data_IF_515929340079
#
_entry.id   IF_515929340079
#
_cell.length_a   1.000
_cell.length_b   1.000
_cell.length_c   1.000
_cell.angle_alpha   90.00
_cell.angle_beta   90.00
_cell.angle_gamma   90.00
#
_symmetry.space_group_name_H-M   'P 1'
#
loop_
_entity.id
_entity.type
_entity.pdbx_description
1 polymer ?
#
# COMPACT_ATOMS: atom_id res chain seq x y z
N UNK A 1 -38.34 -28.56 22.38
CA UNK A 1 -38.71 -27.67 22.03
C UNK A 1 -37.93 -26.91 21.62
N UNK A 2 -37.34 -26.79 19.69
CA UNK A 2 -36.72 -26.62 19.10
C UNK A 2 -36.90 -25.40 18.04
N UNK A 3 -36.49 -24.28 18.34
CA UNK A 3 -36.80 -22.74 17.79
C UNK A 3 -35.18 -22.67 17.28
N UNK A 4 -35.06 -23.34 16.05
CA UNK A 4 -34.26 -23.18 14.80
C UNK A 4 -35.00 -22.62 13.67
N UNK A 5 -35.50 -21.88 13.94
CA UNK A 5 -35.83 -21.37 12.43
C UNK A 5 -34.51 -20.94 11.34
N UNK A 6 -34.86 -22.01 10.25
CA UNK A 6 -33.59 -21.48 9.26
C UNK A 6 -34.10 -20.88 8.66
N UNK A 7 -33.79 -19.59 8.48
CA UNK A 7 -34.20 -18.46 7.72
C UNK A 7 -33.23 -19.07 5.96
N UNK A 8 -34.17 -19.17 5.00
CA UNK A 8 -33.95 -20.00 3.84
C UNK A 8 -34.17 -18.38 3.38
N UNK A 9 -33.20 -17.51 3.50
CA UNK A 9 -32.80 -16.16 2.63
C UNK A 9 -33.33 -16.85 0.23
N UNK A 10 -33.40 -16.12 0.15
CA UNK A 10 -34.12 -16.36 -1.38
C UNK A 10 -33.23 -16.86 -2.27
N UNK A 11 -32.70 -17.65 -2.82
CA UNK A 11 -31.35 -18.25 -3.76
C UNK A 11 -30.92 -16.83 -4.52
N UNK A 12 -30.59 -15.83 -4.48
CA UNK A 12 -30.48 -15.17 -5.89
C UNK A 12 -29.48 -15.80 -6.46
N UNK A 13 -30.02 -16.24 -8.00
CA UNK A 13 -29.49 -16.66 -9.09
C UNK A 13 -28.44 -15.59 -9.93
N UNK A 14 -27.52 -14.87 -8.90
CA UNK A 14 -26.71 -13.90 -9.39
C UNK A 14 -25.33 -14.95 -8.98
N UNK A 15 -24.43 -14.60 -10.14
CA UNK A 15 -23.38 -15.11 -10.23
C UNK A 15 -22.25 -14.70 -9.43
N UNK A 16 -21.74 -15.54 -8.18
CA UNK A 16 -21.11 -15.17 -6.66
C UNK A 16 -19.63 -13.89 -7.41
N UNK A 17 -19.61 -13.35 -6.97
CA UNK A 17 -18.45 -12.76 -6.90
C UNK A 17 -17.27 -12.84 -5.67
N UNK A 18 -16.16 -12.72 -5.91
CA UNK A 18 -14.92 -13.28 -5.48
C UNK A 18 -14.36 -12.11 -4.94
N UNK A 19 -14.21 -11.77 -3.83
CA UNK A 19 -13.40 -10.70 -3.34
C UNK A 19 -12.26 -11.20 -2.52
N UNK A 20 -11.22 -10.78 -2.65
CA UNK A 20 -9.71 -10.80 -2.13
C UNK A 20 -9.66 -9.67 -1.16
N UNK A 21 -9.57 -9.35 0.10
CA UNK A 21 -9.26 -8.73 0.99
C UNK A 21 -8.07 -9.01 1.37
N UNK A 22 -6.79 -7.69 1.54
CA UNK A 22 -5.98 -7.61 2.80
C UNK A 22 -5.50 -6.28 3.06
N UNK A 23 -4.86 -5.97 3.92
CA UNK A 23 -4.59 -4.86 4.83
C UNK A 23 -2.84 -4.71 5.62
N UNK A 24 -2.63 -3.71 5.94
CA UNK A 24 -1.12 -3.39 6.67
C UNK A 24 0.01 -4.17 5.38
N UNK A 25 -0.04 -3.46 4.33
CA UNK A 25 1.22 -3.65 3.01
C UNK A 25 2.46 -2.81 3.57
N UNK A 26 2.42 -1.84 4.36
CA UNK A 26 3.32 -0.83 5.20
C UNK A 26 4.55 -0.58 4.34
N UNK A 27 4.46 -0.17 2.81
CA UNK A 27 5.13 -0.40 1.71
C UNK A 27 5.90 -1.94 0.99
N UNK A 28 5.50 -2.82 1.33
CA UNK A 28 6.58 -3.83 1.40
C UNK A 28 6.02 -4.37 0.06
N UNK A 29 7.00 -4.66 -1.14
CA UNK A 29 6.84 -4.96 -2.36
C UNK A 29 6.87 -6.65 -2.64
N UNK A 30 6.90 -7.16 -1.97
CA UNK A 30 6.34 -8.51 -1.54
C UNK A 30 5.32 -8.82 -1.18
N UNK A 31 4.77 -8.26 -0.54
CA UNK A 31 3.15 -8.27 -0.02
C UNK A 31 2.30 -7.72 -1.41
N UNK A 32 2.44 -6.35 -1.83
CA UNK A 32 2.05 -6.20 -2.76
C UNK A 32 2.00 -7.20 -4.08
N UNK A 33 3.35 -7.41 -4.63
CA UNK A 33 3.34 -8.07 -5.77
C UNK A 33 2.45 -9.82 -5.14
N UNK A 34 2.11 -10.33 -3.77
CA UNK A 34 1.41 -11.44 -3.72
C UNK A 34 0.37 -11.14 -3.80
N UNK A 35 -0.30 -9.50 -3.03
CA UNK A 35 -1.81 -9.35 -3.58
C UNK A 35 -2.37 -8.94 -4.71
N UNK A 36 -1.63 -8.24 -5.50
CA UNK A 36 -1.72 -8.20 -7.15
C UNK A 36 -1.62 -9.45 -7.72
N UNK A 37 -0.87 -10.77 -7.46
CA UNK A 37 -1.23 -12.16 -7.92
C UNK A 37 -2.22 -12.84 -7.37
N UNK A 38 -2.94 -12.07 -6.15
CA UNK A 38 -4.48 -13.25 -5.46
C UNK A 38 -5.20 -13.04 -6.88
N UNK A 39 -5.12 -12.07 -7.32
CA UNK A 39 -6.13 -12.05 -8.48
C UNK A 39 -6.70 -12.86 -9.77
N UNK A 40 -5.53 -13.76 -9.86
CA UNK A 40 -4.97 -14.73 -10.64
C UNK A 40 -5.32 -16.22 -9.86
N UNK A 41 -4.64 -16.26 -8.77
CA UNK A 41 -4.06 -17.30 -7.83
C UNK A 41 -5.44 -18.10 -7.69
N UNK A 42 -6.08 -17.23 -7.21
CA UNK A 42 -7.67 -17.26 -6.14
C UNK A 42 -9.16 -16.88 -7.38
N UNK A 43 -8.70 -16.46 -8.66
CA UNK A 43 -9.76 -16.13 -9.63
C UNK A 43 -10.19 -14.94 -9.21
N UNK A 44 -9.93 -14.06 -8.36
CA UNK A 44 -10.80 -13.27 -7.57
C UNK A 44 -11.61 -12.41 -8.96
N UNK A 45 -12.31 -11.87 -8.79
CA UNK A 45 -13.21 -10.97 -9.73
C UNK A 45 -13.18 -9.24 -9.13
N UNK A 46 -12.61 -9.32 -8.10
CA UNK A 46 -12.12 -7.55 -6.99
C UNK A 46 -10.88 -8.46 -6.18
N UNK A 47 -9.93 -6.96 -6.22
CA UNK A 47 -9.61 -7.21 -4.58
C UNK A 47 -9.37 -5.88 -4.23
N UNK A 48 -9.48 -5.80 -3.12
CA UNK A 48 -9.29 -4.40 -1.79
C UNK A 48 -8.27 -4.74 -1.02
N UNK A 49 -8.19 -3.75 -1.02
CA UNK A 49 -6.41 -2.95 0.20
C UNK A 49 -7.25 -2.09 0.87
N UNK A 50 -6.89 -2.61 2.10
CA UNK A 50 -7.44 -2.29 3.43
C UNK A 50 -7.07 -1.35 4.15
N UNK A 51 -6.24 -0.42 3.22
CA UNK A 51 -5.33 1.00 4.20
C UNK A 51 -3.77 0.26 4.80
N UNK A 52 -3.28 1.07 5.35
CA UNK A 52 -1.58 0.55 5.76
C UNK A 52 -0.73 0.55 4.76
N UNK A 53 -1.03 1.65 3.53
CA UNK A 53 -0.09 0.96 2.22
C UNK A 53 1.20 1.51 2.69
N UNK A 54 1.19 2.77 2.61
CA UNK A 54 2.52 3.37 2.71
C UNK A 54 3.52 2.64 3.60
N UNK A 55 4.77 2.76 3.67
CA UNK A 55 6.26 2.02 4.35
C UNK A 55 5.92 3.46 5.47
N UNK A 56 7.08 2.84 6.38
CA UNK A 56 7.47 3.51 8.03
C UNK A 56 8.38 4.28 7.62
N UNK A 57 9.62 3.93 7.11
CA UNK A 57 11.09 4.55 7.14
C UNK A 57 11.67 4.66 5.73
N UNK A 58 12.48 5.48 5.46
CA UNK A 58 13.68 6.03 4.46
C UNK A 58 15.34 5.81 5.15
N UNK A 59 15.82 4.19 4.55
CA UNK A 59 17.05 4.47 4.98
C UNK A 59 18.03 5.42 4.04
N UNK A 60 18.88 5.68 4.97
CA UNK A 60 19.45 6.58 3.90
C UNK A 60 21.53 5.63 3.41
N UNK A 61 21.31 5.52 2.55
CA UNK A 61 22.36 4.70 1.99
C UNK A 61 23.37 5.33 1.58
N UNK A 62 24.66 5.77 2.35
CA UNK A 62 25.82 7.28 2.14
C UNK A 62 26.81 5.88 1.30
N UNK A 63 26.93 6.84 0.41
CA UNK A 63 28.65 6.60 -0.55
C UNK A 63 29.57 6.60 0.45
N UNK A 64 30.45 5.84 0.53
CA UNK A 64 31.83 5.63 0.95
C UNK A 64 33.11 6.11 -0.50
N UNK A 65 32.54 6.19 -1.60
CA UNK A 65 33.73 6.58 -2.55
C UNK A 65 33.39 4.76 -3.31
N UNK A 66 33.91 4.68 -4.28
CA UNK A 66 34.52 3.42 -5.55
C UNK A 66 33.66 2.39 -5.01
N UNK A 67 32.03 2.48 -5.23
CA UNK A 67 31.55 0.95 -4.97
C UNK A 67 31.14 0.94 -3.68
N UNK A 68 31.54 1.67 -2.58
CA UNK A 68 30.89 1.07 -1.48
C UNK A 68 30.26 2.15 -0.50
N UNK A 69 29.12 1.33 0.05
CA UNK A 69 28.30 2.37 0.84
C UNK A 69 28.09 1.63 1.89
N UNK A 70 27.82 3.02 2.94
CA UNK A 70 26.74 2.25 4.17
C UNK A 70 25.95 2.58 4.72
N UNK A 71 24.80 1.53 5.76
CA UNK A 71 23.77 1.78 6.10
C UNK A 71 23.25 1.62 7.25
N UNK A 72 22.63 2.59 8.29
CA UNK A 72 22.45 1.52 9.24
C UNK A 72 20.67 1.34 9.45
N UNK A 73 21.00 0.23 9.94
CA UNK A 73 19.75 -1.01 9.67
C UNK A 73 19.38 -1.79 11.18
N UNK A 74 18.55 -1.42 11.72
CA UNK A 74 18.16 -2.29 12.95
C UNK A 74 19.06 -2.70 14.23
N UNK A 75 19.78 -1.02 14.26
CA UNK A 75 20.48 -0.72 15.08
C UNK A 75 22.10 -1.80 14.41
N UNK A 76 21.97 -1.66 13.55
CA UNK A 76 23.44 -2.00 13.10
C UNK A 76 24.27 -1.45 11.90
N UNK A 77 25.23 -0.96 11.69
CA UNK A 77 25.79 -0.68 10.36
C UNK A 77 26.25 -1.72 9.43
N UNK A 78 25.74 -1.58 8.29
CA UNK A 78 26.05 -2.33 7.20
C UNK A 78 26.80 -1.78 6.22
N UNK A 79 28.38 -2.43 5.90
CA UNK A 79 28.57 -1.48 4.53
C UNK A 79 28.56 -2.81 3.71
N UNK A 80 28.00 -2.19 2.42
CA UNK A 80 28.10 -3.21 1.65
C UNK A 80 28.75 -2.69 -0.22
N UNK A 81 29.54 -3.44 -0.75
CA UNK A 81 30.08 -3.40 -1.32
C UNK A 81 29.66 -3.61 -2.79
N UNK A 82 30.11 -3.03 -3.79
CA UNK A 82 29.27 -3.04 -5.48
C UNK A 82 27.96 -3.15 -5.41
N UNK A 83 27.63 -3.29 -6.71
CA UNK A 83 26.21 -3.24 -6.85
C UNK A 83 25.18 -4.01 -6.43
N UNK A 84 26.12 -5.57 -6.16
CA UNK A 84 25.39 -7.04 -6.20
C UNK A 84 24.86 -6.78 -4.43
N UNK A 85 25.60 -6.16 -3.56
CA UNK A 85 25.29 -5.89 -2.11
C UNK A 85 24.19 -4.69 -1.95
N UNK A 86 24.46 -3.77 -2.91
CA UNK A 86 23.49 -2.39 -2.99
C UNK A 86 22.34 -3.43 -3.68
N UNK A 87 21.85 -3.45 -4.42
CA UNK A 87 20.76 -4.54 -4.81
C UNK A 87 20.47 -5.47 -4.11
N UNK A 88 21.06 -6.56 -3.40
CA UNK A 88 20.49 -7.11 -2.33
C UNK A 88 19.76 -6.64 -0.65
N UNK A 89 20.62 -5.50 -0.59
CA UNK A 89 19.85 -4.58 0.41
C UNK A 89 18.98 -3.57 0.01
N UNK A 90 18.60 -3.18 -0.89
CA UNK A 90 17.74 -3.00 -1.67
C UNK A 90 16.06 -3.51 -1.57
N UNK A 91 16.83 -4.85 -1.99
CA UNK A 91 15.36 -5.84 -1.83
C UNK A 91 14.87 -6.46 -0.65
N UNK A 92 16.00 -6.23 0.40
CA UNK A 92 15.80 -6.28 1.72
C UNK A 92 14.88 -5.13 2.39
N UNK A 93 15.05 -4.03 1.99
CA UNK A 93 14.34 -2.84 2.52
C UNK A 93 12.80 -3.26 1.99
N UNK A 94 13.00 -2.96 1.11
CA UNK A 94 11.61 -3.79 -0.19
C UNK A 94 10.75 -4.68 0.54
N UNK A 95 11.30 -5.70 0.83
CA UNK A 95 10.50 -6.94 1.98
C UNK A 95 10.12 -6.51 2.98
N UNK A 96 11.22 -5.63 3.67
CA UNK A 96 10.38 -5.18 5.10
C UNK A 96 9.39 -3.79 4.84
N UNK A 97 9.44 -3.11 3.72
CA UNK A 97 8.64 -2.00 3.45
C UNK A 97 9.00 -0.26 3.87
N UNK A 98 10.41 -0.98 4.15
CA UNK A 98 10.98 0.35 3.97
C UNK A 98 11.60 1.25 2.60
N UNK A 99 12.08 2.29 2.37
CA UNK A 99 12.21 2.90 1.72
C UNK A 99 13.95 2.81 1.46
N UNK A 100 14.53 3.07 0.17
CA UNK A 100 15.91 3.57 0.55
C UNK A 100 16.36 4.80 -0.51
N UNK A 101 17.45 5.61 -0.27
CA UNK A 101 17.99 6.76 -0.84
C UNK A 101 19.40 6.76 -0.53
N UNK A 102 20.17 6.28 -2.21
CA UNK A 102 21.43 6.96 -1.99
C UNK A 102 21.83 8.05 -2.28
N UNK A 103 23.04 8.56 -1.12
CA UNK A 103 23.30 10.11 -1.02
C UNK A 103 24.97 10.20 -0.58
N UNK A 104 25.36 11.05 -0.76
CA UNK A 104 26.61 11.25 0.01
C UNK A 104 26.49 11.73 1.27
N UNK A 105 27.32 11.81 1.99
CA UNK A 105 27.79 12.36 3.79
C UNK A 105 26.94 13.74 3.66
N UNK A 106 27.65 14.65 2.57
CA UNK A 106 27.05 15.99 3.26
C UNK A 106 25.18 16.70 3.10
N UNK A 107 24.88 15.77 1.73
CA UNK A 107 23.43 15.45 1.69
C UNK A 107 22.62 14.92 2.54
N UNK A 108 23.02 13.68 3.32
CA UNK A 108 23.01 13.43 4.15
C UNK A 108 22.65 14.09 5.73
N UNK A 109 24.15 15.02 5.96
CA UNK A 109 23.80 16.11 7.06
C UNK A 109 23.04 16.82 7.11
N UNK A 110 23.02 17.60 5.49
CA UNK A 110 21.88 18.48 5.17
C UNK A 110 20.36 17.68 5.50
N UNK A 111 20.44 17.14 4.86
CA UNK A 111 18.75 16.62 5.31
C UNK A 111 18.92 16.22 6.69
N UNK A 112 18.97 15.80 7.71
CA UNK A 112 19.57 14.92 8.63
C UNK A 112 18.76 16.25 9.32
N UNK A 113 19.86 17.59 9.07
CA UNK A 113 19.45 18.44 10.13
C UNK A 113 18.34 19.31 10.31
N UNK A 114 17.35 19.33 9.00
CA UNK A 114 16.11 19.58 8.63
C UNK A 114 14.82 18.41 9.18
N UNK A 115 14.27 18.64 9.57
CA UNK A 115 12.70 17.62 9.80
C UNK A 115 12.32 18.32 8.66
N UNK A 116 12.01 18.72 8.07
CA UNK A 116 10.84 19.24 7.05
C UNK A 116 11.77 18.36 5.55
N UNK A 117 13.18 18.74 5.95
CA UNK A 117 14.02 17.69 4.79
C UNK A 117 13.68 16.03 4.64
N UNK A 118 13.63 15.82 5.69
CA UNK A 118 13.52 14.21 6.30
C UNK A 118 12.10 13.79 5.63
N UNK A 119 10.81 14.87 5.88
CA UNK A 119 9.84 14.36 5.84
C UNK A 119 9.52 14.28 4.16
N UNK A 120 9.66 15.40 3.58
CA UNK A 120 9.98 15.66 2.09
C UNK A 120 10.61 14.46 1.23
N UNK A 121 11.67 13.91 1.71
CA UNK A 121 12.28 12.96 1.61
C UNK A 121 11.50 11.65 1.57
N UNK A 122 10.91 11.73 2.36
CA UNK A 122 9.70 10.41 2.82
C UNK A 122 8.37 10.55 2.03
N UNK A 123 8.34 11.97 1.97
CA UNK A 123 6.95 11.90 0.84
C UNK A 123 7.45 11.23 -0.64
N UNK A 124 8.42 11.81 -1.23
CA UNK A 124 8.59 11.77 -2.56
C UNK A 124 9.41 9.86 -2.83
N UNK A 125 9.66 8.77 -1.57
CA UNK A 125 10.02 8.00 -1.55
C UNK A 125 8.86 7.11 -1.49
N UNK A 126 8.10 7.33 -0.68
CA UNK A 126 6.35 7.00 -0.67
C UNK A 126 5.75 6.60 -1.80
N UNK A 127 5.79 7.99 -2.72
CA UNK A 127 5.03 8.11 -4.09
C UNK A 127 5.44 7.62 -5.13
N UNK A 128 6.76 7.30 -5.31
CA UNK A 128 7.54 6.97 -6.47
C UNK A 128 7.27 5.25 -5.83
N UNK A 129 7.17 4.81 -4.87
CA UNK A 129 6.71 3.31 -4.24
C UNK A 129 5.12 3.32 -5.18
N UNK A 130 4.19 3.81 -4.58
CA UNK A 130 2.81 4.16 -4.88
C UNK A 130 2.85 4.15 -6.34
N UNK A 131 3.51 4.84 -7.38
CA UNK A 131 3.56 4.77 -8.72
C UNK A 131 4.15 3.74 -9.58
N UNK A 132 5.12 3.05 -8.47
CA UNK A 132 5.94 1.64 -9.25
C UNK A 132 4.72 0.40 -8.86
N UNK A 133 3.77 0.89 -7.90
CA UNK A 133 2.59 0.06 -8.10
C UNK A 133 1.62 0.04 -8.65
N UNK A 134 0.95 1.02 -9.16
CA UNK A 134 -0.21 1.45 -9.90
C UNK A 134 0.63 0.71 -11.13
N UNK A 135 1.81 1.36 -12.22
CA UNK A 135 2.05 0.56 -12.75
C UNK A 135 2.14 -0.93 -13.10
N UNK A 136 2.99 -1.64 -11.84
CA UNK A 136 2.28 -3.30 -11.68
C UNK A 136 1.27 -3.85 -11.71
N UNK A 137 0.26 -3.05 -10.66
CA UNK A 137 -1.02 -3.19 -10.91
C UNK A 137 -1.56 -3.31 -12.13
N UNK A 138 -1.59 -2.30 -13.04
CA UNK A 138 -2.04 -1.79 -14.58
C UNK A 138 -1.41 -2.71 -15.32
N UNK A 139 -0.39 -3.35 -15.43
CA UNK A 139 0.11 -4.35 -16.27
C UNK A 139 0.04 -5.35 -16.07
N UNK A 140 -0.61 -5.77 -14.51
CA UNK A 140 -0.70 -7.46 -13.79
C UNK A 140 -2.51 -7.65 -14.70
N UNK A 141 -3.13 -6.86 -14.29
CA UNK A 141 -4.85 -6.83 -14.40
C UNK A 141 -5.09 -6.18 -15.65
N UNK A 142 -4.47 -5.63 -16.38
CA UNK A 142 -4.37 -5.45 -17.89
C UNK A 142 -5.57 -6.45 -18.41
N UNK A 143 -6.92 -6.16 -19.14
CA UNK A 143 -7.65 -7.10 -20.12
C UNK A 143 -8.52 -8.14 -19.04
N UNK A 144 -8.07 -7.93 -17.68
CA UNK A 144 -8.75 -9.42 -16.43
C UNK A 144 -9.70 -8.92 -15.85
N UNK A 145 -10.44 -7.76 -16.56
CA UNK A 145 -11.75 -6.86 -15.85
C UNK A 145 -11.84 -6.96 -13.96
N UNK A 146 -10.80 -7.42 -13.86
CA UNK A 146 -10.28 -7.59 -11.86
C UNK A 146 -10.24 -6.11 -11.84
N UNK A 147 -11.10 -5.42 -10.85
CA UNK A 147 -10.62 -4.17 -10.04
C UNK A 147 -10.38 -4.20 -8.59
N UNK A 148 -9.39 -2.67 -7.96
CA UNK A 148 -8.14 -3.20 -6.93
C UNK A 148 -9.05 -2.19 -6.71
N UNK A 149 -9.42 -1.71 -5.45
CA UNK A 149 -9.93 -1.11 -4.76
C UNK A 149 -9.24 -0.43 -3.23
N UNK A 150 -8.74 0.69 -3.50
CA UNK A 150 -7.80 1.20 -2.39
C UNK A 150 -8.35 2.02 -1.62
N UNK A 151 -7.79 1.83 -0.32
CA UNK A 151 -8.20 3.39 1.02
C UNK A 151 -7.28 3.18 1.84
N UNK A 152 -7.12 4.34 2.15
CA UNK A 152 -6.15 4.84 3.20
C UNK A 152 -6.46 3.98 4.63
N UNK A 153 -5.12 3.90 5.21
CA UNK A 153 -5.17 3.47 6.94
C UNK A 153 -4.54 4.62 7.88
N UNK A 154 -4.32 4.30 8.60
CA UNK A 154 -4.51 5.42 9.99
C UNK A 154 -2.97 6.07 10.11
N UNK A 155 -1.87 4.84 9.16
CA UNK A 155 -0.63 5.07 9.32
C UNK A 155 -0.26 5.89 7.66
N UNK A 156 -1.31 5.42 7.30
CA UNK A 156 -1.24 6.71 5.65
C UNK A 156 -1.35 8.23 5.53
N UNK A 157 -0.51 8.87 5.24
CA UNK A 157 -0.63 10.12 5.19
C UNK A 157 -1.31 11.01 4.27
N UNK A 158 -2.90 11.47 4.18
CA UNK A 158 -3.53 11.84 2.97
C UNK A 158 -3.07 12.79 2.01
N UNK A 159 -1.87 13.17 2.25
CA UNK A 159 -0.58 13.75 0.99
C UNK A 159 -0.26 12.92 0.16
N UNK A 160 0.53 11.81 0.57
CA UNK A 160 0.53 10.78 0.05
C UNK A 160 -0.35 10.10 -0.95
N UNK A 161 -1.44 9.81 -0.15
CA UNK A 161 -2.63 8.92 -0.81
C UNK A 161 -2.79 9.85 -2.03
N UNK A 162 -3.01 11.20 -2.35
CA UNK A 162 -3.44 11.74 -3.19
C UNK A 162 -3.17 11.29 -4.19
N UNK A 163 -1.80 10.72 -4.77
CA UNK A 163 -0.78 10.06 -5.98
C UNK A 163 -2.09 8.91 -6.10
N UNK A 164 -2.87 7.85 -5.07
CA UNK A 164 -3.63 6.83 -5.58
C UNK A 164 -5.05 7.76 -6.04
N UNK A 165 -5.76 8.60 -5.20
CA UNK A 165 -6.81 9.58 -5.55
C UNK A 165 -6.68 10.08 -7.02
N UNK A 166 -5.43 10.28 -7.86
CA UNK A 166 -5.66 11.51 -9.14
C UNK A 166 -5.08 10.63 -9.88
N UNK A 167 -4.53 9.35 -9.98
CA UNK A 167 -4.30 8.12 -10.82
C UNK A 167 -5.50 7.97 -11.54
N UNK A 168 -5.35 8.45 -13.07
CA UNK A 168 -6.27 7.53 -13.73
C UNK A 168 -6.38 6.10 -14.25
N UNK A 169 -6.49 5.74 -13.86
CA UNK A 169 -5.87 4.01 -14.07
C UNK A 169 -7.67 3.24 -14.20
N UNK A 170 -7.20 1.93 -14.45
CA UNK A 170 -8.09 1.33 -15.06
C UNK A 170 -8.70 0.59 -14.48
N UNK A 171 -7.35 -0.21 -13.31
CA UNK A 171 -7.62 -1.17 -12.59
C UNK A 171 -7.64 -1.01 -10.90
N UNK A 172 -6.98 0.17 -10.64
CA UNK A 172 -6.91 1.05 -9.00
C UNK A 172 -7.92 2.08 -9.19
N UNK A 173 -9.10 1.70 -8.13
CA UNK A 173 -9.57 3.17 -7.71
C UNK A 173 -9.27 3.27 -6.53
N UNK A 174 -9.09 4.66 -5.76
CA UNK A 174 -9.52 5.10 -4.87
C UNK A 174 -10.68 5.31 -4.26
N UNK A 175 -11.05 4.41 -3.41
CA UNK A 175 -12.21 4.30 -3.01
C UNK A 175 -12.58 5.08 -1.18
N UNK A 176 -12.05 5.71 -0.57
CA UNK A 176 -11.71 6.35 0.56
C UNK A 176 -13.38 6.74 1.07
N UNK A 177 -13.92 6.44 1.70
CA UNK A 177 -15.08 7.34 1.84
C UNK A 177 -16.46 6.89 1.34
N UNK A 178 -15.65 6.08 0.38
CA UNK A 178 -17.01 6.26 -0.87
C UNK A 178 -17.54 4.56 -0.93
N UNK A 179 -18.75 4.75 -1.05
CA UNK A 179 -19.49 3.20 -1.79
C UNK A 179 -18.96 3.33 -3.38
N UNK A 180 -18.79 2.13 -3.49
CA UNK A 180 -18.54 1.18 -4.36
C UNK A 180 -19.28 0.07 -5.04
N UNK A 181 -19.61 0.30 -6.27
CA UNK A 181 -20.46 -1.03 -6.73
C UNK A 181 -19.67 -2.00 -7.75
N UNK A 182 -20.07 -3.22 -7.42
CA UNK A 182 -18.92 -4.08 -8.36
C UNK A 182 -20.06 -5.42 -7.87
N UNK A 183 -20.47 -6.01 -9.34
CA UNK A 183 -21.11 -7.43 -9.41
C UNK A 183 -22.61 -6.97 -9.46
N UNK A 184 -23.31 -7.56 -8.69
CA UNK A 184 -24.68 -7.11 -8.61
C UNK A 184 -24.99 -6.58 -7.19
N UNK A 185 -23.94 -6.29 -6.21
CA UNK A 185 -23.94 -5.46 -5.13
C UNK A 185 -23.03 -4.59 -4.67
N UNK A 186 -23.18 -3.31 -3.75
CA UNK A 186 -22.44 -2.36 -3.51
C UNK A 186 -21.92 -2.42 -2.34
N UNK A 187 -20.61 -2.16 -2.24
CA UNK A 187 -19.88 -2.69 -1.13
C UNK A 187 -19.51 -0.70 -0.79
N UNK A 188 -19.70 -0.13 0.73
CA UNK A 188 -19.12 0.64 1.70
C UNK A 188 -17.96 0.79 2.20
N UNK A 189 -16.99 1.68 1.59
CA UNK A 189 -15.78 1.74 2.45
C UNK A 189 -15.52 2.70 2.85
N UNK A 190 -15.58 2.90 4.73
CA UNK A 190 -15.51 3.89 5.52
C UNK A 190 -13.94 3.73 6.41
N UNK A 191 -13.77 4.58 6.67
CA UNK A 191 -12.29 5.06 7.47
C UNK A 191 -12.89 4.55 9.00
N UNK A 192 -12.11 4.23 9.84
CA UNK A 192 -12.83 4.18 11.34
C UNK A 192 -12.51 4.83 11.88
N UNK A 193 -11.91 6.12 11.47
CA UNK A 193 -12.02 7.66 11.81
C UNK A 193 -13.38 8.63 11.48
N UNK A 194 -14.10 7.68 10.54
CA UNK A 194 -15.78 8.54 10.41
C UNK A 194 -16.52 7.62 11.06
N UNK A 195 -16.79 6.67 11.60
CA UNK A 195 -17.54 5.93 12.07
C UNK A 195 -17.33 6.32 13.63
N UNK A 196 -16.59 6.84 14.96
CA UNK A 196 -16.45 7.47 15.82
C UNK A 196 -17.17 9.01 15.52
N UNK A 197 -17.32 9.60 14.36
CA UNK A 197 -17.51 10.95 14.18
C UNK A 197 -19.09 10.66 13.74
N UNK A 198 -19.65 9.70 13.39
CA UNK A 198 -21.29 9.51 12.68
C UNK A 198 -21.93 8.85 14.20
N UNK A 199 -21.55 7.96 15.60
CA UNK A 199 -21.79 7.96 16.55
C UNK A 199 -22.52 9.37 17.17
N UNK A 200 -21.72 9.89 17.26
CA UNK A 200 -22.49 11.82 18.00
C UNK A 200 -23.79 12.35 17.41
N UNK A 201 -24.15 11.70 16.02
CA UNK A 201 -25.33 12.07 15.39
C UNK A 201 -26.85 11.53 15.75
N UNK A 202 -26.80 10.22 16.46
CA UNK A 202 -28.29 9.72 16.44
C UNK A 202 -28.48 9.62 17.85
N UNK A 203 -27.86 10.70 19.14
CA UNK A 203 -28.93 10.98 19.97
C UNK A 203 -29.26 12.42 20.19
N UNK A 204 -30.64 12.43 19.26
CA UNK A 204 -31.42 13.59 20.00
C UNK A 204 -32.97 13.26 19.09
#
# INVERSE_FOLDING_TARGET
>A
MSLFRRNTSPKANGKLTRLFFASDFHGSQRIFRKFINAAKHYEADVLVMGGDVVGKLAIPVIREGNDRYRAHLMGKTEHLEGASDLKSFEGRLGTLGYYSKIMDEDEYQEIRSEPAAVDRLFHELASERLASWIDLAETRLAGSGVKCFVMGGNDDEPEVLELLRDANTHSIVFCEGKEVEFGSGGVCFRHLADIDAGSQHVRS
#
